data_IF_119657012300
#
_entry.id   IF_119657012300
#
_cell.length_a   1.000
_cell.length_b   1.000
_cell.length_c   1.000
_cell.angle_alpha   90.00
_cell.angle_beta   90.00
_cell.angle_gamma   90.00
#
_symmetry.space_group_name_H-M   'P 1'
#
loop_
_entity.id
_entity.type
_entity.pdbx_description
1 polymer ?
#
# COMPACT_ATOMS: atom_id res chain seq x y z
N UNK A 1 -0.51 -5.56 -32.06
CA UNK A 1 -1.04 -5.93 -30.83
C UNK A 1 -0.84 -4.73 -30.00
N UNK A 2 -1.59 -3.93 -29.27
CA UNK A 2 -1.40 -3.29 -28.62
C UNK A 2 -1.06 -3.10 -27.30
N UNK A 3 0.47 -3.10 -26.57
CA UNK A 3 0.85 -3.54 -25.26
C UNK A 3 0.15 -2.50 -24.32
N UNK A 4 -0.56 -2.99 -23.68
CA UNK A 4 -1.58 -2.15 -22.78
C UNK A 4 -0.81 -1.52 -22.00
N UNK A 5 -0.74 -0.12 -21.58
CA UNK A 5 -0.29 1.03 -20.65
C UNK A 5 0.36 0.24 -20.00
N UNK A 6 1.44 0.07 -19.43
CA UNK A 6 1.78 -0.54 -17.64
C UNK A 6 0.89 0.68 -16.65
N UNK A 7 0.22 -0.26 -16.09
CA UNK A 7 0.48 0.40 -14.68
C UNK A 7 1.06 1.57 -14.09
N UNK A 8 0.59 2.38 -14.00
CA UNK A 8 0.99 3.75 -13.92
C UNK A 8 1.10 4.34 -11.96
N UNK A 9 -0.18 3.87 -11.54
CA UNK A 9 -0.73 3.90 -10.53
C UNK A 9 -1.57 3.53 -9.76
N UNK A 10 -2.21 2.57 -8.56
CA UNK A 10 -2.80 1.78 -8.05
C UNK A 10 -3.34 2.72 -6.75
N UNK A 11 -4.46 2.52 -6.36
CA UNK A 11 -4.93 2.87 -5.24
C UNK A 11 -5.91 2.17 -4.61
N UNK A 12 -5.14 1.42 -3.55
CA UNK A 12 -5.70 0.38 -2.52
C UNK A 12 -6.24 0.71 -1.13
N UNK A 13 -7.56 0.40 -1.01
CA UNK A 13 -8.00 0.80 0.31
C UNK A 13 -7.53 -1.10 0.85
N UNK A 14 -6.65 -0.73 2.22
CA UNK A 14 -6.36 -2.13 2.80
C UNK A 14 -6.99 -1.83 4.48
N UNK A 15 -6.78 -2.90 4.73
CA UNK A 15 -7.08 -3.10 6.49
C UNK A 15 -5.75 -3.95 7.08
N UNK A 16 -5.13 -3.85 8.07
CA UNK A 16 -3.69 -4.45 8.60
C UNK A 16 -4.19 -5.04 10.45
N UNK A 17 -3.92 -5.41 10.94
CA UNK A 17 -3.98 -5.79 12.53
C UNK A 17 -3.19 -4.69 13.21
N UNK A 18 -3.66 -4.33 14.23
CA UNK A 18 -2.29 -3.06 15.15
C UNK A 18 -1.05 -3.86 15.43
N UNK A 19 -1.51 -4.80 15.34
CA UNK A 19 -0.19 -5.85 16.25
C UNK A 19 0.99 -6.51 15.12
N UNK A 20 2.30 -6.81 15.70
CA UNK A 20 2.94 -7.32 14.23
C UNK A 20 3.38 -7.06 12.88
N UNK A 21 2.55 -5.67 12.50
CA UNK A 21 3.00 -5.27 11.19
C UNK A 21 2.91 -4.04 10.99
N UNK A 22 3.96 -3.13 10.80
CA UNK A 22 3.77 -1.60 11.20
C UNK A 22 3.10 -1.26 9.36
N UNK A 23 2.65 -0.01 9.58
CA UNK A 23 2.82 0.85 8.05
C UNK A 23 4.44 0.64 7.38
N UNK A 24 4.80 1.41 8.39
CA UNK A 24 6.21 1.81 7.52
C UNK A 24 7.05 0.21 6.97
N UNK A 25 6.51 -1.73 7.29
CA UNK A 25 7.03 -2.49 7.05
C UNK A 25 6.05 -2.88 5.80
N UNK A 26 4.73 -2.23 6.09
CA UNK A 26 4.12 -2.26 4.26
C UNK A 26 4.64 -1.87 3.19
N UNK A 27 4.93 -0.47 3.43
CA UNK A 27 5.88 0.55 2.35
C UNK A 27 6.89 -0.06 1.95
N UNK A 28 7.79 -0.49 3.19
CA UNK A 28 8.82 -1.01 2.42
C UNK A 28 8.80 -2.29 1.34
N UNK A 29 7.84 -3.51 1.67
CA UNK A 29 7.93 -4.19 1.24
C UNK A 29 7.13 -4.04 -0.26
N UNK A 30 6.27 -3.27 -0.22
CA UNK A 30 5.54 -2.15 -1.64
C UNK A 30 6.61 -1.96 -2.49
N UNK A 31 7.73 -1.26 -1.66
CA UNK A 31 8.28 -0.55 -2.62
C UNK A 31 9.89 -1.71 -3.35
N UNK A 32 9.67 -2.40 -2.73
CA UNK A 32 10.65 -3.75 -3.70
C UNK A 32 9.90 -3.62 -4.79
N UNK A 33 8.94 -4.00 -5.12
CA UNK A 33 8.19 -4.47 -5.87
C UNK A 33 8.53 -4.07 -7.47
N UNK A 34 9.13 -4.56 -8.33
CA UNK A 34 9.72 -4.51 -9.87
C UNK A 34 8.92 -3.53 -10.63
N UNK A 35 9.24 -2.61 -10.36
CA UNK A 35 8.81 -1.06 -11.48
C UNK A 35 7.47 -0.14 -10.46
N UNK A 36 7.71 -0.22 -9.07
CA UNK A 36 7.41 0.77 -8.19
C UNK A 36 8.33 1.74 -8.03
N UNK A 37 8.18 2.95 -8.32
CA UNK A 37 8.76 4.38 -7.82
C UNK A 37 8.66 5.29 -6.89
N UNK A 38 7.51 4.70 -6.07
CA UNK A 38 7.25 5.60 -4.89
C UNK A 38 5.87 4.56 -4.49
N UNK A 39 5.85 4.65 -2.76
CA UNK A 39 4.73 4.33 -2.01
C UNK A 39 4.34 5.03 -1.09
N UNK A 40 2.82 5.81 -0.69
CA UNK A 40 2.33 6.95 0.33
C UNK A 40 1.53 5.66 0.68
N UNK A 41 1.73 5.38 1.84
CA UNK A 41 0.94 4.92 3.20
C UNK A 41 0.28 5.69 3.71
N UNK A 42 -1.30 5.96 4.04
CA UNK A 42 -1.65 6.85 4.83
C UNK A 42 -2.80 6.06 5.73
N UNK A 43 -2.86 6.95 7.00
CA UNK A 43 -3.71 5.81 7.93
C UNK A 43 -5.21 6.69 8.13
N UNK A 44 -5.97 6.15 7.45
CA UNK A 44 -7.10 6.26 7.22
C UNK A 44 -8.54 6.65 8.83
N UNK A 45 -8.23 5.39 9.06
CA UNK A 45 -8.96 5.60 10.32
C UNK A 45 -8.08 4.59 11.17
N UNK A 46 -8.48 4.22 12.61
CA UNK A 46 -7.74 3.48 13.58
C UNK A 46 -9.21 2.58 14.17
N UNK A 47 -9.06 1.41 14.84
CA UNK A 47 -9.73 0.93 15.45
C UNK A 47 -9.18 -0.38 16.27
N UNK A 48 -9.43 -0.66 17.16
CA UNK A 48 -8.97 -1.64 18.49
C UNK A 48 -7.85 -2.60 18.54
N UNK A 49 -8.36 -3.18 17.18
CA UNK A 49 -7.86 -4.48 16.19
C UNK A 49 -6.81 -4.33 14.98
N UNK A 50 -7.42 -2.90 14.44
CA UNK A 50 -7.50 -3.00 12.89
C UNK A 50 -7.01 -1.30 12.68
N UNK A 51 -5.96 -1.06 11.70
CA UNK A 51 -5.83 0.04 11.17
C UNK A 51 -6.19 -0.20 9.57
N UNK A 52 -7.16 1.18 9.08
CA UNK A 52 -7.32 0.73 7.79
C UNK A 52 -6.08 2.24 6.82
N UNK A 53 -6.21 1.27 5.90
CA UNK A 53 -5.22 2.47 4.81
C UNK A 53 -5.34 2.95 4.06
N UNK A 54 -4.99 3.67 3.17
CA UNK A 54 -5.09 4.48 2.06
C UNK A 54 -3.64 4.22 1.59
N UNK A 55 -3.72 3.15 0.63
CA UNK A 55 -2.48 3.28 0.11
C UNK A 55 -2.20 3.57 -1.45
N UNK A 56 -1.31 4.16 -1.64
CA UNK A 56 -1.06 4.85 -3.44
C UNK A 56 0.54 4.13 -3.43
N UNK A 57 0.48 3.27 -4.91
CA UNK A 57 1.77 2.93 -5.25
C UNK A 57 1.79 3.38 -7.30
#
# INVERSE_FOLDING_TARGET
>A
MGQRPPIRRIVIDAAIPTKGITIVDVAKELYKVEGVKAVRVTVDDVDVDVLGLAIVV
#
